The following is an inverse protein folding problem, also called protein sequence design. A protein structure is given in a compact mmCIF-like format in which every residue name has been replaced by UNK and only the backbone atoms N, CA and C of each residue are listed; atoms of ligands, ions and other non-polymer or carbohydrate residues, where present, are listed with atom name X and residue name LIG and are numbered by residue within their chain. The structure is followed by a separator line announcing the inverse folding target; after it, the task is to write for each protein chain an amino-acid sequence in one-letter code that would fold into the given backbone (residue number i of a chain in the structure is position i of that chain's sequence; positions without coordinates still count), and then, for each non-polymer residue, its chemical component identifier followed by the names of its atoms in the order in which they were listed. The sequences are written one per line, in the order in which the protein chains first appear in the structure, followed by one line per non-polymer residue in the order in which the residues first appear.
data_IF_211309080334
#
_entry.id   IF_211309080334
#
_cell.length_a   1.000
_cell.length_b   1.000
_cell.length_c   1.000
_cell.angle_alpha   90.00
_cell.angle_beta   90.00
_cell.angle_gamma   90.00
#
_symmetry.space_group_name_H-M   'P 1'
#
loop_
_entity.id
_entity.type
_entity.pdbx_description
1 polymer ?
#
# COMPACT_ATOMS: atom_id res chain seq x y z
N UNK A 1 6.29 18.65 16.53
CA UNK A 1 5.94 18.16 15.49
C UNK A 1 6.13 17.20 14.41
N UNK A 2 5.63 16.04 14.25
CA UNK A 2 6.47 15.49 12.89
C UNK A 2 5.38 15.00 11.97
N UNK A 3 5.89 14.36 11.25
CA UNK A 3 5.39 14.14 9.92
C UNK A 3 4.01 12.47 10.78
N UNK A 4 3.25 12.50 10.07
CA UNK A 4 2.44 11.39 10.63
C UNK A 4 2.78 9.64 9.81
N UNK A 5 2.35 9.36 10.12
CA UNK A 5 2.47 7.33 9.12
C UNK A 5 2.09 7.86 8.34
N UNK A 6 2.91 7.37 7.18
CA UNK A 6 2.76 7.36 5.73
C UNK A 6 2.93 8.91 5.35
N UNK A 7 3.05 10.11 6.01
CA UNK A 7 3.15 11.34 4.90
C UNK A 7 4.67 11.78 4.83
N UNK A 8 4.27 11.70 3.76
CA UNK A 8 5.58 12.50 3.01
C UNK A 8 6.30 13.78 3.07
N UNK A 9 7.55 14.27 3.46
CA UNK A 9 8.02 15.93 4.02
C UNK A 9 7.87 16.23 2.25
N UNK A 10 8.14 15.35 1.26
CA UNK A 10 8.44 16.29 -0.40
C UNK A 10 7.54 15.26 -0.98
N UNK A 11 6.75 15.83 -2.06
CA UNK A 11 5.62 15.05 -3.27
C UNK A 11 6.76 15.31 -4.78
N UNK A 12 6.65 14.16 -5.35
CA UNK A 12 7.33 14.06 -6.57
C UNK A 12 6.48 15.26 -7.36
N UNK A 13 7.45 15.64 -8.07
CA UNK A 13 6.93 16.07 -9.60
C UNK A 13 6.36 15.60 -10.24
N UNK A 14 5.03 15.80 -10.94
CA UNK A 14 3.87 15.63 -11.96
C UNK A 14 4.44 15.10 -13.58
N UNK A 15 5.37 16.33 -13.60
CA UNK A 15 5.84 16.42 -14.84
C UNK A 15 7.98 16.39 -15.52
N UNK A 16 7.83 14.97 -16.35
CA UNK A 16 9.05 14.36 -15.74
C UNK A 16 9.76 14.44 -17.32
N UNK A 17 10.52 13.81 -17.39
CA UNK A 17 11.47 13.94 -19.17
C UNK A 17 10.65 12.89 -20.16
N UNK A 18 9.96 12.22 -19.52
CA UNK A 18 9.25 11.20 -20.02
C UNK A 18 7.21 11.70 -20.51
N UNK A 19 7.28 12.60 -19.93
CA UNK A 19 5.99 13.41 -20.05
C UNK A 19 5.64 13.66 -20.86
N UNK A 20 4.81 13.36 -22.00
CA UNK A 20 4.44 14.41 -23.61
C UNK A 20 3.66 14.95 -23.39
N UNK A 21 3.27 16.29 -24.49
CA UNK A 21 2.83 16.94 -24.33
C UNK A 21 1.30 16.90 -24.79
N UNK A 22 0.03 17.33 -24.52
CA UNK A 22 -1.01 18.03 -24.91
C UNK A 22 -1.31 19.10 -25.76
N UNK A 23 -2.55 19.13 -26.24
CA UNK A 23 -2.69 20.25 -26.95
C UNK A 23 -2.98 21.62 -26.22
N UNK A 24 -3.05 21.12 -24.76
CA UNK A 24 -3.12 22.77 -24.01
C UNK A 24 -1.50 22.34 -23.44
N UNK A 25 -0.94 23.98 -22.88
CA UNK A 25 0.29 23.97 -22.52
C UNK A 25 0.80 23.39 -21.15
N UNK A 26 -0.56 23.59 -20.35
CA UNK A 26 -0.30 22.55 -19.09
C UNK A 26 -1.05 21.46 -18.67
N UNK A 27 -0.91 20.51 -19.62
CA UNK A 27 -1.93 19.38 -19.55
C UNK A 27 -0.60 18.12 -20.36
N UNK A 28 -0.02 17.69 -19.21
CA UNK A 28 0.66 16.68 -19.99
C UNK A 28 0.77 14.92 -19.66
N UNK A 29 0.50 14.32 -20.92
CA UNK A 29 0.61 12.64 -20.63
C UNK A 29 1.80 11.92 -19.98
N UNK A 30 1.49 11.55 -18.68
CA UNK A 30 2.24 10.77 -17.91
C UNK A 30 2.66 9.28 -19.14
N UNK A 31 4.01 9.02 -18.54
CA UNK A 31 4.29 7.51 -19.55
C UNK A 31 3.16 6.64 -18.61
N UNK A 32 3.02 5.83 -19.29
CA UNK A 32 2.19 4.94 -18.60
C UNK A 32 2.95 3.18 -18.91
N UNK A 33 4.02 2.95 -18.48
CA UNK A 33 4.72 1.63 -18.63
C UNK A 33 3.70 0.59 -19.18
N UNK A 34 3.11 0.12 -18.17
CA UNK A 34 2.34 -1.22 -18.33
C UNK A 34 0.87 -0.66 -17.72
N UNK A 35 -0.28 -1.14 -19.06
CA UNK A 35 -1.48 -0.79 -19.28
C UNK A 35 -2.22 -2.08 -18.60
N UNK A 36 -3.25 -2.52 -17.22
CA UNK A 36 -3.77 -3.53 -17.03
C UNK A 36 -5.48 -3.17 -17.51
N UNK A 37 -5.46 -4.80 -18.40
CA UNK A 37 -7.24 -5.00 -18.45
C UNK A 37 -7.70 -4.80 -17.45
N UNK A 38 -9.46 -4.28 -17.84
CA UNK A 38 -10.52 -4.32 -17.70
C UNK A 38 -10.61 -5.58 -16.20
N UNK A 39 -10.42 -6.59 -16.93
CA UNK A 39 -10.31 -8.02 -16.57
C UNK A 39 -9.77 -8.86 -15.10
N UNK A 40 -8.72 -7.95 -15.50
CA UNK A 40 -7.51 -8.14 -14.26
C UNK A 40 -7.90 -7.11 -12.99
N UNK A 41 -8.48 -5.23 -13.35
CA UNK A 41 -8.30 -4.80 -12.78
C UNK A 41 -9.58 -5.57 -11.63
N UNK A 42 -10.77 -5.64 -12.24
CA UNK A 42 -11.71 -6.81 -11.63
C UNK A 42 -10.94 -7.46 -10.59
N UNK A 43 -10.40 -8.38 -10.77
CA UNK A 43 -10.13 -9.75 -10.66
C UNK A 43 -9.51 -8.78 -9.34
N UNK A 44 -8.68 -8.13 -9.36
CA UNK A 44 -7.79 -7.89 -8.09
C UNK A 44 -9.09 -6.69 -7.47
N UNK A 45 -9.68 -6.09 -7.50
CA UNK A 45 -10.82 -5.37 -6.51
C UNK A 45 -11.54 -6.52 -6.20
N UNK A 46 -11.92 -7.82 -6.83
CA UNK A 46 -12.71 -8.18 -5.97
C UNK A 46 -11.76 -9.25 -4.67
N UNK A 47 -10.54 -9.58 -5.43
CA UNK A 47 -9.65 -9.82 -3.82
C UNK A 47 -9.58 -9.09 -2.72
N UNK A 48 -9.33 -7.81 -3.22
CA UNK A 48 -9.20 -6.77 -2.31
C UNK A 48 -10.87 -6.31 -1.27
N UNK A 49 -11.71 -7.07 -2.14
CA UNK A 49 -12.84 -6.66 -1.07
C UNK A 49 -12.34 -7.99 -0.11
N UNK A 50 -12.43 -9.02 -0.37
CA UNK A 50 -12.20 -10.22 0.53
C UNK A 50 -11.52 -9.71 2.02
N UNK A 51 -10.19 -9.49 1.71
CA UNK A 51 -9.11 -9.19 2.18
C UNK A 51 -9.66 -8.05 3.53
N UNK A 52 -10.05 -6.74 3.03
CA UNK A 52 -10.79 -5.33 3.57
C UNK A 52 -12.13 -6.44 4.50
N UNK A 53 -13.03 -6.90 4.08
CA UNK A 53 -14.16 -7.50 4.54
C UNK A 53 -13.99 -8.40 5.96
N UNK A 54 -12.25 -9.10 5.61
CA UNK A 54 -11.74 -10.18 6.66
C UNK A 54 -11.13 -9.08 7.24
N UNK A 55 -10.70 -7.95 7.60
CA UNK A 55 -10.06 -7.04 8.37
C UNK A 55 -8.75 -7.77 8.05
N UNK A 56 -8.17 -8.48 6.85
CA UNK A 56 -7.08 -8.96 7.06
C UNK A 56 -5.83 -7.82 6.59
N UNK A 57 -5.19 -7.13 7.78
CA UNK A 57 -3.97 -5.81 7.28
C UNK A 57 -2.94 -6.86 6.35
N UNK A 58 -2.26 -8.04 6.50
CA UNK A 58 -1.25 -8.60 6.18
C UNK A 58 -1.67 -8.83 4.95
N UNK A 59 -2.58 -9.18 4.62
CA UNK A 59 -3.10 -9.30 3.24
C UNK A 59 -3.47 -8.50 2.16
N UNK A 60 -3.77 -6.78 2.93
CA UNK A 60 -3.75 -6.03 2.40
C UNK A 60 -2.44 -5.24 1.80
N UNK A 61 -1.45 -5.49 2.70
CA UNK A 61 -0.50 -4.87 2.65
C UNK A 61 0.22 -5.39 1.66
N UNK A 62 0.23 -6.88 1.44
CA UNK A 62 0.70 -7.88 0.65
C UNK A 62 0.24 -7.70 -0.83
N UNK A 63 -0.94 -7.59 -1.11
CA UNK A 63 -1.75 -7.35 -2.21
C UNK A 63 -1.43 -5.56 -2.57
N UNK A 64 -1.00 -4.52 -2.05
CA UNK A 64 -1.22 -3.75 -2.31
C UNK A 64 0.45 -3.70 -2.98
N UNK A 65 1.49 -4.12 -2.55
CA UNK A 65 2.93 -4.36 -2.44
C UNK A 65 3.13 -5.46 -4.27
N UNK A 66 1.98 -5.87 -4.54
CA UNK A 66 1.71 -6.83 -5.58
C UNK A 66 1.29 -6.27 -6.50
N UNK A 67 0.66 -4.87 -6.34
CA UNK A 67 -0.17 -4.62 -7.34
C UNK A 67 0.38 -3.04 -8.02
N UNK A 68 0.91 -2.44 -6.98
CA UNK A 68 1.73 -0.86 -7.34
C UNK A 68 3.46 -1.01 -6.28
N UNK A 69 3.96 -0.92 -7.73
CA UNK A 69 5.92 -1.24 -7.66
C UNK A 69 5.92 -0.24 -6.56
N UNK A 70 5.56 0.89 -6.36
CA UNK A 70 6.52 1.81 -6.23
C UNK A 70 5.77 2.09 -4.82
N UNK A 71 4.87 1.13 -4.47
CA UNK A 71 4.40 1.29 -2.76
C UNK A 71 5.03 -0.19 -2.11
N UNK A 72 5.65 -0.59 -2.60
CA UNK A 72 6.48 -1.78 -1.95
C UNK A 72 7.88 -1.38 -2.10
N UNK A 73 8.17 0.13 -3.12
CA UNK A 73 9.87 0.27 -2.44
C UNK A 73 9.31 1.71 -1.55
N UNK A 74 8.50 2.25 -1.21
CA UNK A 74 8.49 3.11 -0.40
C UNK A 74 8.49 2.44 1.05
N UNK A 75 8.19 0.89 1.11
CA UNK A 75 8.24 0.55 2.60
C UNK A 75 9.73 -0.04 2.91
N UNK A 76 10.46 0.16 1.72
CA UNK A 76 11.68 -0.45 2.13
C UNK A 76 12.05 0.03 2.51
N UNK A 77 12.09 1.85 1.95
CA UNK A 77 13.07 2.95 2.48
C UNK A 77 12.43 3.51 3.90
N UNK A 78 11.21 3.43 4.29
CA UNK A 78 10.40 3.70 5.75
C UNK A 78 9.84 2.99 6.23
N UNK A 79 10.97 1.94 7.23
CA UNK A 79 9.99 0.90 7.52
C UNK A 79 9.10 0.69 8.76
N UNK A 80 8.68 1.86 8.96
CA UNK A 80 7.93 2.26 10.27
C UNK A 80 6.49 2.54 10.12
N UNK A 81 5.95 1.43 9.03
CA UNK A 81 4.13 1.64 9.96
C UNK A 81 3.89 0.54 9.72
N UNK A 82 4.63 -0.29 10.92
CA UNK A 82 3.89 -1.46 11.75
C UNK A 82 2.93 -1.02 12.36
N UNK A 83 2.30 0.00 12.66
CA UNK A 83 1.68 0.63 14.04
C UNK A 83 0.26 0.30 13.97
N UNK A 84 -0.23 -0.77 13.24
CA UNK A 84 -1.63 -1.06 14.49
C UNK A 84 -1.90 -2.04 15.18
N UNK A 85 -2.05 -1.40 16.29
CA UNK A 85 -1.97 -2.00 17.72
C UNK A 85 -2.33 -3.69 17.53
N UNK A 86 -0.99 -4.69 17.84
CA UNK A 86 -1.31 -5.55 18.92
C UNK A 86 -1.28 -5.20 20.01
N UNK A 87 -2.24 -4.68 20.54
CA UNK A 87 -2.65 -4.73 22.11
C UNK A 87 -3.45 -5.45 22.06
N UNK A 88 -3.06 -7.16 22.10
CA UNK A 88 -3.84 -8.12 22.56
C UNK A 88 -2.69 -8.60 23.83
N UNK A 89 -3.31 -7.76 25.05
CA UNK A 89 -2.70 -8.31 26.68
C UNK A 89 -2.40 -9.60 26.79
N UNK A 90 -1.01 -10.26 27.44
CA UNK A 90 -0.97 -11.06 27.80
C UNK A 90 -1.88 -12.15 28.36
N UNK A 91 -1.96 -13.21 28.23
CA UNK A 91 -2.83 -14.09 28.63
C UNK A 91 -1.89 -14.78 29.25
N UNK A 92 -1.09 -15.20 30.18
CA UNK A 92 -0.64 -16.56 30.41
C UNK A 92 -1.44 -17.64 31.06
N UNK A 93 -1.26 -18.52 30.49
CA UNK A 93 -2.09 -19.67 31.30
C UNK A 93 -0.95 -20.69 31.77
N UNK A 94 -0.87 -20.66 33.20
CA UNK A 94 0.08 -21.74 33.81
C UNK A 94 -0.87 -22.62 33.71
N UNK A 95 -1.02 -23.80 32.99
CA UNK A 95 -1.92 -24.89 32.95
C UNK A 95 -0.58 -25.75 34.43
N UNK A 96 -1.09 -25.52 35.34
CA UNK A 96 -0.49 -26.06 36.51
C UNK A 96 -0.99 -27.51 36.62
N UNK A 97 0.38 -28.20 36.95
CA UNK A 97 0.30 -29.80 37.09
C UNK A 97 -0.88 -30.02 37.99
N UNK A 98 -1.65 -30.97 37.76
CA UNK A 98 -2.99 -31.74 38.65
C UNK A 98 -2.73 -33.39 38.26
N UNK A 99 -1.94 -34.14 38.74
CA UNK A 99 -2.25 -35.57 39.11
C UNK A 99 -2.25 -36.75 38.06
#
# INVERSE_FOLDING_TARGET
VGLRPGEKLVEELLVDEESGPTAHPRIFRAAAPNGMSLAEVERYLARLRVVVDANDVQGLLQLLCELVESYAEQRQIAPEVAGVAASARSVTINHANVR
#
